data_IF_374589616618
#
_entry.id   IF_374589616618
#
_cell.length_a   1.000
_cell.length_b   1.000
_cell.length_c   1.000
_cell.angle_alpha   90.00
_cell.angle_beta   90.00
_cell.angle_gamma   90.00
#
_symmetry.space_group_name_H-M   'P 1'
#
loop_
_entity.id
_entity.type
_entity.pdbx_description
1 polymer ?
#
# COMPACT_ATOMS: atom_id res chain seq x y z
N UNK A 1 -49.08 20.63 15.51
CA UNK A 1 -48.03 21.14 14.06
C UNK A 1 -46.54 21.89 15.15
N UNK A 2 -45.85 21.35 15.67
CA UNK A 2 -44.82 21.42 15.79
C UNK A 2 -43.43 20.45 16.40
N UNK A 3 -43.38 19.37 16.28
CA UNK A 3 -42.78 18.38 16.99
C UNK A 3 -41.90 18.25 15.80
N UNK A 4 -42.19 18.93 14.59
CA UNK A 4 -41.27 18.27 13.23
C UNK A 4 -40.15 18.94 12.76
N UNK A 5 -40.59 20.42 13.78
CA UNK A 5 -38.77 21.63 13.54
C UNK A 5 -37.77 20.98 14.98
N UNK A 6 -38.30 20.27 15.84
CA UNK A 6 -37.66 20.46 16.87
C UNK A 6 -36.77 18.82 16.33
N UNK A 7 -37.13 18.00 15.94
CA UNK A 7 -36.48 16.73 14.99
C UNK A 7 -35.53 16.79 14.53
N UNK A 8 -35.34 18.02 13.25
CA UNK A 8 -34.76 18.80 12.33
C UNK A 8 -33.26 19.22 12.87
N UNK A 9 -33.50 19.71 14.22
CA UNK A 9 -32.26 20.60 14.69
C UNK A 9 -31.21 19.40 15.65
N UNK A 10 -31.69 18.12 15.87
CA UNK A 10 -30.56 17.04 16.13
C UNK A 10 -29.76 16.62 15.72
N UNK A 11 -30.15 16.38 14.25
CA UNK A 11 -29.19 15.06 13.07
C UNK A 11 -28.27 16.07 12.77
N UNK A 12 -27.71 17.36 12.90
CA UNK A 12 -26.91 18.11 12.09
C UNK A 12 -25.11 18.33 13.12
N UNK A 13 -25.27 17.73 14.34
CA UNK A 13 -24.67 17.66 15.47
C UNK A 13 -23.65 16.56 15.54
N UNK A 14 -24.00 15.23 14.91
CA UNK A 14 -22.68 14.71 14.70
C UNK A 14 -21.67 14.15 13.97
N UNK A 15 -21.49 15.00 12.91
CA UNK A 15 -20.30 15.32 11.92
C UNK A 15 -19.22 15.70 12.38
N UNK A 16 -18.10 15.57 13.85
CA UNK A 16 -17.52 16.33 13.98
C UNK A 16 -16.73 15.49 14.80
N UNK A 17 -15.95 14.23 14.66
CA UNK A 17 -14.95 14.08 14.84
C UNK A 17 -14.73 12.89 13.92
N UNK A 18 -13.59 13.38 13.62
CA UNK A 18 -12.57 12.89 12.23
C UNK A 18 -11.28 13.51 12.30
N UNK A 19 -10.86 14.51 13.36
CA UNK A 19 -9.39 14.92 13.14
C UNK A 19 -8.34 13.56 13.64
N UNK A 20 -8.45 12.68 12.53
CA UNK A 20 -6.84 12.12 12.38
C UNK A 20 -5.78 12.58 12.00
N UNK A 21 -5.37 13.07 13.06
CA UNK A 21 -3.69 13.35 13.37
C UNK A 21 -2.93 12.36 12.89
N UNK A 22 -3.07 12.01 11.47
CA UNK A 22 -2.27 11.13 10.88
C UNK A 22 -0.94 12.00 10.69
N UNK A 23 0.44 11.63 11.23
CA UNK A 23 1.25 12.38 10.81
C UNK A 23 1.59 12.41 9.32
N UNK A 24 2.33 13.43 8.57
CA UNK A 24 2.52 13.08 7.04
C UNK A 24 3.15 12.00 6.34
N UNK A 25 3.78 11.54 7.03
CA UNK A 25 4.18 10.47 6.58
C UNK A 25 3.48 9.07 6.27
N UNK A 26 2.63 8.92 6.68
CA UNK A 26 1.61 7.49 6.77
C UNK A 26 0.89 7.87 5.31
N UNK A 27 0.50 8.95 4.89
CA UNK A 27 -0.20 8.87 4.01
C UNK A 27 0.59 9.00 2.54
N UNK A 28 1.90 9.05 2.74
CA UNK A 28 2.91 9.57 1.56
C UNK A 28 3.09 7.88 0.96
N UNK A 29 2.93 6.80 2.20
CA UNK A 29 3.37 5.54 1.63
C UNK A 29 2.19 5.30 1.34
N UNK A 30 0.83 5.16 1.77
CA UNK A 30 -0.22 4.22 1.37
C UNK A 30 -0.47 5.27 -0.36
N UNK A 31 -0.41 6.50 -0.66
CA UNK A 31 0.05 6.75 -1.51
C UNK A 31 0.81 5.86 -2.72
N UNK A 32 2.17 5.82 -2.08
CA UNK A 32 3.13 5.20 -2.55
C UNK A 32 2.56 3.87 -3.40
N UNK A 33 1.93 2.47 -2.41
CA UNK A 33 1.79 1.60 -2.48
C UNK A 33 0.19 1.68 -3.28
N UNK A 34 -0.60 2.55 -3.43
CA UNK A 34 -1.80 2.45 -4.16
C UNK A 34 -1.30 2.68 -5.57
N UNK A 35 -0.34 3.34 -5.93
CA UNK A 35 0.32 4.09 -7.30
C UNK A 35 0.79 2.46 -8.01
N UNK A 36 2.00 1.93 -6.81
CA UNK A 36 2.45 0.60 -7.25
C UNK A 36 1.64 -0.29 -7.46
N UNK A 37 0.11 -0.55 -6.84
CA UNK A 37 -0.72 -1.18 -7.25
C UNK A 37 -1.61 -1.17 -8.71
N UNK A 38 -1.94 0.17 -8.74
CA UNK A 38 -2.01 0.32 -10.19
C UNK A 38 -1.28 0.18 -11.48
N UNK A 39 0.04 0.56 -11.11
CA UNK A 39 0.87 0.33 -11.72
C UNK A 39 1.37 -1.32 -12.24
N UNK A 40 1.12 -2.22 -11.19
CA UNK A 40 1.47 -3.61 -11.25
C UNK A 40 -0.12 -4.08 -12.22
N UNK A 41 -1.36 -3.58 -12.24
CA UNK A 41 -2.32 -4.16 -12.75
C UNK A 41 -2.29 -3.29 -14.38
N UNK A 42 -1.76 -2.54 -14.46
CA UNK A 42 -1.76 -1.96 -15.91
C UNK A 42 -0.61 -2.64 -16.84
N UNK A 43 0.05 -2.79 -16.12
CA UNK A 43 1.48 -3.77 -16.22
C UNK A 43 0.80 -5.64 -17.33
N UNK A 44 0.01 -6.02 -15.94
CA UNK A 44 -0.51 -7.14 -15.93
C UNK A 44 -1.54 -6.93 -17.02
N UNK A 45 -2.69 -5.78 -17.42
CA UNK A 45 -3.38 -5.51 -18.45
C UNK A 45 -2.37 -5.90 -20.15
N UNK A 46 -1.36 -4.97 -20.28
CA UNK A 46 -0.67 -4.96 -21.11
C UNK A 46 0.15 -5.90 -21.54
N UNK A 47 0.29 -6.58 -20.48
CA UNK A 47 1.01 -8.33 -21.17
C UNK A 47 0.52 -9.50 -21.06
N UNK A 48 -1.33 -9.35 -20.92
CA UNK A 48 -1.63 -10.19 -21.45
C UNK A 48 -2.15 -11.25 -19.77
N UNK A 49 -1.70 -10.81 -18.57
CA UNK A 49 -1.65 -11.48 -17.53
C UNK A 49 -2.76 -11.39 -16.43
N UNK A 50 -3.22 -11.93 -15.54
CA UNK A 50 -3.94 -11.40 -14.91
C UNK A 50 -3.49 -10.36 -13.50
N UNK A 51 -4.24 -9.72 -13.21
CA UNK A 51 -3.83 -8.78 -11.95
C UNK A 51 -3.01 -9.72 -10.73
N UNK A 52 -1.88 -8.94 -10.62
CA UNK A 52 -1.36 -10.17 -9.24
C UNK A 52 -1.73 -9.70 -7.91
N UNK A 53 -2.14 -10.52 -7.09
CA UNK A 53 -2.68 -10.56 -6.01
C UNK A 53 -1.22 -10.29 -5.10
N UNK A 54 -1.43 -9.38 -3.86
CA UNK A 54 -0.99 -9.10 -2.68
C UNK A 54 -0.54 -10.15 -1.67
N UNK A 55 0.54 -10.46 -1.51
CA UNK A 55 0.83 -11.82 -0.67
C UNK A 55 1.87 -10.93 0.60
N UNK A 56 1.39 -11.47 1.93
CA UNK A 56 2.57 -11.01 2.70
C UNK A 56 3.44 -12.34 2.73
N UNK A 57 5.05 -11.94 3.01
CA UNK A 57 6.18 -12.86 2.51
C UNK A 57 6.23 -13.08 3.99
N UNK A 58 6.67 -14.45 3.89
CA UNK A 58 7.47 -14.72 5.27
C UNK A 58 8.63 -15.06 5.38
N UNK A 59 9.43 -14.86 6.27
CA UNK A 59 10.80 -15.45 6.19
C UNK A 59 10.70 -16.61 6.17
N UNK A 60 11.98 -16.86 4.96
CA UNK A 60 12.32 -18.78 4.42
C UNK A 60 11.16 -19.14 3.76
N UNK A 61 9.84 -18.35 3.32
CA UNK A 61 9.22 -18.93 2.19
C UNK A 61 10.13 -18.98 1.18
N UNK A 62 9.87 -20.71 0.53
CA UNK A 62 10.57 -21.07 -0.60
C UNK A 62 9.46 -19.93 -2.19
N UNK A 63 10.68 -19.27 -2.70
CA UNK A 63 9.98 -18.27 -4.27
C UNK A 63 10.07 -18.93 -5.12
N UNK A 64 9.54 -18.96 -6.18
CA UNK A 64 10.03 -19.54 -8.10
C UNK A 64 9.78 -18.14 -8.22
N UNK A 65 10.93 -17.28 -8.73
CA UNK A 65 11.45 -15.87 -9.33
C UNK A 65 11.92 -16.45 -10.40
N UNK A 66 11.33 -16.17 -11.71
CA UNK A 66 11.97 -15.85 -12.60
C UNK A 66 12.17 -14.48 -13.26
N UNK A 67 12.37 -13.80 -12.97
CA UNK A 67 11.86 -12.24 -13.30
C UNK A 67 11.68 -11.44 -12.35
N UNK A 68 12.23 -10.14 -11.73
CA UNK A 68 11.36 -9.41 -10.92
C UNK A 68 11.04 -8.04 -11.90
N UNK A 69 9.77 -7.90 -11.82
CA UNK A 69 9.16 -6.64 -12.72
C UNK A 69 8.99 -5.35 -11.84
N UNK A 70 9.20 -5.32 -10.75
CA UNK A 70 9.29 -4.00 -10.14
C UNK A 70 9.34 -4.10 -8.23
N UNK A 71 10.28 -3.41 -8.27
CA UNK A 71 10.35 -2.89 -6.27
C UNK A 71 10.53 -1.81 -6.21
N UNK A 72 9.21 -1.36 -5.32
CA UNK A 72 8.87 -0.25 -4.35
C UNK A 72 10.29 0.69 -3.98
N UNK A 73 10.65 1.86 -4.43
CA UNK A 73 12.10 1.75 -3.36
C UNK A 73 11.50 2.33 -1.81
N UNK A 74 12.79 1.60 -1.20
CA UNK A 74 12.62 2.10 0.48
C UNK A 74 12.57 4.01 0.57
N UNK A 75 11.96 4.35 1.04
CA UNK A 75 11.25 6.06 1.27
C UNK A 75 12.37 6.43 2.59
N UNK A 76 12.98 7.80 2.82
CA UNK A 76 13.09 8.43 4.13
C UNK A 76 12.10 8.26 5.04
N UNK A 77 12.91 6.94 5.96
CA UNK A 77 12.41 6.63 7.57
C UNK A 77 12.61 5.77 8.13
N UNK A 78 13.19 6.51 9.30
CA UNK A 78 14.36 5.69 10.71
C UNK A 78 13.56 4.76 11.17
N UNK A 79 12.57 3.63 10.36
CA UNK A 79 12.05 2.63 10.89
C UNK A 79 11.64 1.37 10.15
N UNK A 80 11.38 0.27 9.99
CA UNK A 80 10.83 -0.57 8.83
C UNK A 80 9.79 0.11 8.55
N UNK A 81 9.81 -0.07 6.94
CA UNK A 81 8.52 0.44 6.21
C UNK A 81 8.13 -0.51 5.29
N UNK A 82 7.02 -0.82 4.77
CA UNK A 82 6.44 -1.69 3.91
C UNK A 82 7.05 -1.78 2.76
N UNK A 83 7.37 -2.55 1.72
CA UNK A 83 8.03 -2.35 0.48
C UNK A 83 7.07 -3.81 0.05
N UNK A 84 6.84 -3.30 -1.68
CA UNK A 84 6.56 -4.36 -2.62
C UNK A 84 7.25 -4.92 -3.66
N UNK A 85 7.37 -5.85 -3.95
CA UNK A 85 8.16 -6.82 -5.14
C UNK A 85 7.33 -7.41 -6.30
N UNK A 86 6.75 -7.30 -7.02
CA UNK A 86 6.36 -7.77 -8.18
C UNK A 86 7.18 -8.47 -8.81
N UNK A 87 6.82 -9.98 -9.15
CA UNK A 87 7.71 -10.99 -9.94
C UNK A 87 7.00 -11.71 -10.75
N UNK A 88 7.92 -12.63 -11.85
CA UNK A 88 7.16 -13.32 -12.75
C UNK A 88 7.49 -14.56 -12.26
N UNK A 89 6.89 -15.70 -12.43
CA UNK A 89 7.34 -17.11 -11.70
C UNK A 89 7.58 -17.83 -12.60
N UNK A 90 8.21 -19.14 -12.85
CA UNK A 90 9.25 -19.96 -13.87
C UNK A 90 7.64 -20.30 -14.27
N UNK A 91 6.25 -20.45 -14.13
CA UNK A 91 5.01 -20.06 -15.47
C UNK A 91 4.61 -18.86 -16.06
N UNK A 92 5.23 -18.17 -16.08
CA UNK A 92 4.93 -16.77 -15.75
C UNK A 92 3.52 -15.50 -15.43
N UNK A 93 3.45 -16.33 -14.29
CA UNK A 93 2.35 -15.61 -13.59
C UNK A 93 2.81 -14.05 -12.61
N UNK A 94 2.17 -13.45 -12.39
CA UNK A 94 2.76 -12.30 -11.79
C UNK A 94 2.09 -12.42 -10.59
N UNK A 95 3.02 -12.09 -9.57
CA UNK A 95 3.21 -12.37 -8.12
C UNK A 95 3.22 -10.86 -6.98
N UNK A 96 2.43 -10.22 -6.17
CA UNK A 96 3.09 -9.27 -5.70
C UNK A 96 3.58 -9.18 -4.37
N UNK A 97 4.86 -9.79 -3.41
CA UNK A 97 4.74 -10.16 -2.19
C UNK A 97 5.03 -8.33 -1.91
N UNK A 98 4.46 -8.46 -0.07
CA UNK A 98 4.95 -7.54 0.72
C UNK A 98 5.64 -7.54 1.66
N UNK A 99 6.37 -7.02 2.37
CA UNK A 99 7.18 -7.68 3.22
C UNK A 99 7.88 -6.03 3.72
N UNK A 100 8.64 -6.59 4.80
CA UNK A 100 9.11 -5.11 5.75
C UNK A 100 10.57 -4.67 5.36
N UNK A 101 11.14 -3.51 5.18
CA UNK A 101 12.63 -3.31 4.95
C UNK A 101 12.75 -1.71 5.96
N UNK A 102 13.97 -1.10 5.92
CA UNK A 102 14.56 -0.46 6.61
C UNK A 102 14.47 0.79 5.69
N UNK A 103 13.95 1.68 6.19
CA UNK A 103 13.84 2.63 5.37
C UNK A 103 15.53 3.69 5.44
N UNK A 104 15.35 4.57 4.63
CA UNK A 104 16.97 5.03 4.37
C UNK A 104 16.73 6.35 5.78
N UNK A 105 17.43 6.24 6.78
CA UNK A 105 18.32 7.22 7.30
C UNK A 105 19.13 8.03 6.53
N UNK A 106 19.27 9.15 7.35
CA UNK A 106 20.85 10.08 7.21
C UNK A 106 22.23 9.90 8.15
N UNK A 107 21.79 8.72 8.69
CA UNK A 107 23.19 8.08 9.72
C UNK A 107 23.34 6.77 9.26
N UNK A 108 22.44 6.25 8.12
CA UNK A 108 22.79 4.81 7.65
C UNK A 108 23.79 4.52 6.92
N UNK A 109 24.86 4.80 7.68
CA UNK A 109 26.18 4.60 7.79
C UNK A 109 27.04 5.15 6.84
N UNK A 110 28.03 5.79 7.52
CA UNK A 110 29.49 6.60 6.99
C UNK A 110 30.53 6.23 8.42
#
# INVERSE_FOLDING_TARGET
MNFYKTALGVLTAVLSFGALAEGGGDRTFALMMERNEKAMADYAVRNGKPVPQVQAYRYGMKLDIAKVVNVTPPIRACSTVPSRMTYEDSSGKLTTLEYQVMGVCRNNGS
#
